data_IF_823538693570
#
_entry.id   IF_823538693570
#
_cell.length_a   1.000
_cell.length_b   1.000
_cell.length_c   1.000
_cell.angle_alpha   90.00
_cell.angle_beta   90.00
_cell.angle_gamma   90.00
#
_symmetry.space_group_name_H-M   'P 1'
#
loop_
_entity.id
_entity.type
_entity.pdbx_description
1 polymer ?
#
# COMPACT_ATOMS: atom_id res chain seq x y z
N UNK A 1 13.60 -58.55 29.28
CA UNK A 1 13.68 -58.92 30.07
C UNK A 1 13.99 -57.19 31.22
N UNK A 2 13.55 -56.16 31.37
CA UNK A 2 12.32 -56.19 32.54
C UNK A 2 11.30 -54.62 32.29
N UNK A 3 10.33 -55.16 31.65
CA UNK A 3 9.39 -55.01 32.83
C UNK A 3 9.11 -54.13 34.03
N UNK A 4 8.63 -52.66 33.61
CA UNK A 4 7.67 -52.17 34.51
C UNK A 4 6.89 -51.11 34.38
N UNK A 5 5.47 -51.49 34.20
CA UNK A 5 4.37 -51.05 33.63
C UNK A 5 4.28 -49.55 34.95
N UNK A 6 3.80 -48.40 34.19
CA UNK A 6 3.02 -47.52 35.31
C UNK A 6 1.76 -47.16 34.23
N UNK A 7 0.98 -47.34 35.10
CA UNK A 7 -0.28 -46.90 34.76
C UNK A 7 -0.97 -45.52 35.06
N UNK A 8 -1.60 -45.07 34.79
CA UNK A 8 -2.08 -43.84 35.52
C UNK A 8 -2.89 -42.92 33.97
N UNK A 9 -4.65 -43.43 33.71
CA UNK A 9 -5.52 -43.19 33.99
C UNK A 9 -5.58 -41.24 34.17
N UNK A 10 -5.82 -40.78 32.67
CA UNK A 10 -6.07 -39.43 32.62
C UNK A 10 -7.70 -39.31 32.58
N UNK A 11 -8.36 -38.88 32.86
CA UNK A 11 -10.18 -38.45 32.92
C UNK A 11 -9.94 -37.44 31.92
N UNK A 12 -10.85 -37.60 31.29
CA UNK A 12 -11.22 -37.41 29.84
C UNK A 12 -12.32 -35.90 30.41
N UNK A 13 -11.57 -34.94 30.02
CA UNK A 13 -12.26 -33.57 30.19
C UNK A 13 -12.84 -33.27 28.36
N UNK A 14 -13.77 -33.66 28.27
CA UNK A 14 -14.55 -33.35 27.29
C UNK A 14 -14.71 -31.73 27.38
N UNK A 15 -14.19 -30.24 27.01
CA UNK A 15 -14.79 -28.89 26.38
C UNK A 15 -14.43 -28.76 25.06
N UNK A 16 -15.20 -29.39 24.24
CA UNK A 16 -15.35 -28.70 22.74
C UNK A 16 -15.70 -27.37 22.92
N UNK A 17 -14.29 -26.31 22.36
CA UNK A 17 -14.95 -24.88 21.82
C UNK A 17 -14.22 -25.29 20.87
N UNK A 18 -14.42 -25.83 19.67
CA UNK A 18 -14.68 -25.43 18.04
C UNK A 18 -14.62 -24.48 17.97
N UNK A 19 -14.16 -23.41 18.02
CA UNK A 19 -13.65 -21.81 16.96
C UNK A 19 -13.58 -22.53 15.83
N UNK A 20 -14.88 -22.51 15.07
CA UNK A 20 -14.70 -22.90 13.63
C UNK A 20 -15.13 -21.62 13.14
N UNK A 21 -13.93 -20.90 12.48
CA UNK A 21 -13.19 -20.31 11.21
C UNK A 21 -14.12 -20.11 10.42
N UNK A 22 -15.55 -19.76 10.27
CA UNK A 22 -16.23 -19.39 9.13
C UNK A 22 -16.04 -18.22 8.53
N UNK A 23 -14.65 -18.47 7.47
CA UNK A 23 -14.64 -17.73 6.34
C UNK A 23 -15.46 -18.19 5.27
N UNK A 24 -16.57 -17.16 4.86
CA UNK A 24 -17.10 -17.01 3.11
C UNK A 24 -16.05 -17.42 2.58
N UNK A 25 -15.64 -18.04 1.93
CA UNK A 25 -15.22 -18.52 0.75
C UNK A 25 -15.91 -18.33 -0.83
N UNK A 26 -16.65 -16.91 -1.29
CA UNK A 26 -17.55 -16.98 -1.96
C UNK A 26 -16.65 -16.78 -3.80
N UNK A 27 -16.66 -18.06 -4.03
CA UNK A 27 -16.40 -18.48 -5.15
C UNK A 27 -17.80 -18.07 -6.06
N UNK A 28 -17.69 -16.85 -6.71
CA UNK A 28 -18.63 -16.53 -7.55
C UNK A 28 -18.04 -16.90 -9.29
N UNK A 29 -18.34 -18.36 -9.64
CA UNK A 29 -18.45 -18.38 -11.12
C UNK A 29 -19.38 -17.36 -11.94
N UNK A 30 -19.05 -16.49 -12.94
CA UNK A 30 -19.94 -15.74 -13.80
C UNK A 30 -19.62 -16.11 -15.06
N UNK A 31 -20.61 -16.96 -15.34
CA UNK A 31 -21.29 -17.75 -16.53
C UNK A 31 -21.29 -16.31 -18.08
N UNK A 32 -20.71 -16.63 -19.07
CA UNK A 32 -20.29 -15.17 -20.03
C UNK A 32 -21.96 -15.32 -20.60
N UNK A 33 -22.64 -14.53 -20.72
CA UNK A 33 -23.73 -14.02 -21.58
C UNK A 33 -23.51 -12.21 -21.98
N UNK A 34 -23.10 -12.16 -23.15
CA UNK A 34 -23.52 -11.31 -24.38
C UNK A 34 -23.98 -11.53 -25.15
N UNK A 35 -24.64 -10.18 -25.73
CA UNK A 35 -25.39 -9.02 -26.09
C UNK A 35 -26.56 -8.60 -26.36
N UNK A 36 -27.01 -8.18 -25.46
CA UNK A 36 -28.57 -7.13 -25.95
C UNK A 36 -28.28 -6.04 -25.81
N UNK A 37 -28.40 -4.70 -27.04
CA UNK A 37 -28.60 -3.23 -27.19
C UNK A 37 -29.82 -2.49 -26.43
N UNK A 38 -28.87 -1.84 -25.34
CA UNK A 38 -29.79 -1.10 -24.47
C UNK A 38 -29.12 -0.01 -24.58
N UNK A 39 -29.69 1.12 -25.45
CA UNK A 39 -29.39 2.35 -25.22
C UNK A 39 -29.13 3.14 -23.89
N UNK A 40 -27.87 3.98 -24.20
CA UNK A 40 -27.25 4.87 -22.82
C UNK A 40 -28.52 5.54 -22.23
N UNK A 41 -28.83 4.92 -21.31
CA UNK A 41 -29.31 6.19 -20.47
C UNK A 41 -28.78 7.14 -19.81
N UNK A 42 -28.42 8.00 -19.76
CA UNK A 42 -27.41 9.06 -18.99
C UNK A 42 -27.62 9.17 -18.16
N UNK A 43 -27.09 8.46 -16.67
CA UNK A 43 -26.84 8.76 -15.48
C UNK A 43 -26.15 9.94 -15.28
N UNK A 44 -26.79 11.03 -15.14
CA UNK A 44 -26.12 12.51 -14.70
C UNK A 44 -25.35 11.97 -12.86
N UNK A 45 -24.34 11.28 -13.01
CA UNK A 45 -23.13 11.50 -11.91
C UNK A 45 -23.06 12.22 -11.26
N UNK A 46 -24.41 12.94 -10.37
CA UNK A 46 -24.36 13.83 -9.46
C UNK A 46 -22.94 13.57 -8.46
N UNK A 47 -22.19 14.15 -8.63
CA UNK A 47 -20.84 14.31 -7.32
C UNK A 47 -21.22 14.65 -6.44
N UNK A 48 -21.01 13.95 -5.33
CA UNK A 48 -21.12 13.94 -4.16
C UNK A 48 -20.78 15.06 -3.26
N UNK A 49 -22.03 15.68 -2.90
CA UNK A 49 -21.55 17.02 -2.42
C UNK A 49 -21.57 17.01 -0.99
N UNK A 50 -19.77 16.68 -0.80
CA UNK A 50 -19.25 16.81 0.58
C UNK A 50 -19.06 17.93 0.98
N UNK A 51 -19.13 18.44 2.43
CA UNK A 51 -18.66 19.87 3.13
C UNK A 51 -18.13 19.43 4.85
N UNK A 52 -17.05 20.40 5.08
CA UNK A 52 -16.57 20.17 6.55
C UNK A 52 -16.50 21.39 7.05
N UNK A 53 -17.29 21.30 8.30
CA UNK A 53 -17.60 22.29 9.07
C UNK A 53 -17.60 21.84 10.75
N UNK A 54 -17.59 23.15 11.47
CA UNK A 54 -17.61 22.95 13.45
C UNK A 54 -19.10 23.09 13.17
N UNK A 55 -19.12 21.64 14.03
CA UNK A 55 -20.53 21.69 14.39
C UNK A 55 -20.90 21.33 15.78
N UNK A 56 -22.33 21.73 16.42
CA UNK A 56 -22.48 21.43 17.84
C UNK A 56 -23.87 20.49 17.55
N UNK A 57 -23.72 19.54 18.71
CA UNK A 57 -25.02 18.52 19.12
C UNK A 57 -26.54 19.44 19.49
N UNK A 58 -27.56 20.04 18.66
CA UNK A 58 -28.55 20.04 19.17
C UNK A 58 -29.66 19.34 19.84
N UNK A 59 -29.41 17.96 18.88
CA UNK A 59 -30.70 16.47 19.47
C UNK A 59 -29.10 15.55 19.17
N UNK A 60 -30.06 14.16 19.59
CA UNK A 60 -29.59 12.80 18.84
C UNK A 60 -29.30 12.47 17.59
N UNK A 61 -30.27 13.32 16.62
CA UNK A 61 -29.90 13.33 14.91
C UNK A 61 -29.47 14.75 14.59
N UNK A 62 -29.84 15.92 15.12
CA UNK A 62 -29.27 16.94 14.92
C UNK A 62 -28.29 18.04 15.22
N UNK A 63 -27.76 18.32 14.11
CA UNK A 63 -26.47 19.18 14.39
C UNK A 63 -26.69 20.62 13.79
N UNK A 64 -25.76 21.47 14.06
CA UNK A 64 -26.26 22.64 14.08
C UNK A 64 -24.78 23.78 14.13
N UNK A 65 -24.49 24.04 12.61
CA UNK A 65 -23.47 25.12 12.10
C UNK A 65 -23.67 26.38 11.98
N UNK A 66 -24.18 27.29 13.19
CA UNK A 66 -24.52 28.44 13.23
C UNK A 66 -26.10 28.80 13.14
N UNK A 67 -26.50 29.19 11.85
CA UNK A 67 -27.67 28.35 11.38
C UNK A 67 -28.25 27.89 10.30
N UNK A 68 -27.02 26.92 9.92
CA UNK A 68 -27.44 25.63 9.33
C UNK A 68 -27.80 24.57 10.21
N UNK A 69 -28.82 24.20 10.16
CA UNK A 69 -29.72 22.70 10.93
C UNK A 69 -29.10 21.68 9.81
N UNK A 70 -28.51 20.61 10.39
CA UNK A 70 -27.95 19.46 10.01
C UNK A 70 -28.66 17.73 10.35
N UNK A 71 -29.35 17.46 9.71
CA UNK A 71 -30.55 16.21 10.24
C UNK A 71 -29.68 14.89 9.66
N UNK A 72 -29.14 14.14 10.71
CA UNK A 72 -28.17 12.86 10.32
C UNK A 72 -28.96 11.69 9.20
N UNK A 73 -28.66 11.72 8.22
CA UNK A 73 -29.10 10.45 7.35
C UNK A 73 -29.55 9.44 8.05
N UNK A 74 -30.54 8.46 7.59
CA UNK A 74 -30.65 6.73 7.78
C UNK A 74 -31.15 6.45 9.33
N UNK A 75 -31.38 7.35 9.80
CA UNK A 75 -31.70 7.69 11.56
C UNK A 75 -33.24 8.61 11.41
N UNK A 76 -33.89 8.06 12.41
CA UNK A 76 -34.97 8.64 12.96
C UNK A 76 -35.27 8.88 14.39
N UNK A 77 -35.67 9.85 14.86
CA UNK A 77 -35.83 10.42 16.26
C UNK A 77 -36.95 9.55 16.91
N UNK A 78 -36.40 9.25 18.34
CA UNK A 78 -37.67 8.96 19.07
C UNK A 78 -37.92 9.83 19.98
N UNK A 79 -39.43 9.90 19.98
CA UNK A 79 -39.91 11.13 20.99
C UNK A 79 -39.38 10.67 22.36
N UNK A 80 -38.37 11.32 23.22
CA UNK A 80 -37.85 10.73 24.09
C UNK A 80 -39.03 11.81 25.60
N UNK A 81 -39.85 10.87 26.11
CA UNK A 81 -40.42 11.20 26.99
C UNK A 81 -39.50 12.06 27.79
N UNK A 82 -38.61 11.66 28.49
CA UNK A 82 -37.60 11.53 29.83
C UNK A 82 -36.41 12.50 29.20
N UNK A 83 -36.59 13.77 30.38
CA UNK A 83 -35.41 15.11 29.69
C UNK A 83 -33.99 14.40 30.12
N UNK A 84 -33.87 14.00 30.77
CA UNK A 84 -32.79 13.21 31.41
C UNK A 84 -31.85 12.41 29.82
N UNK A 85 -32.97 11.31 29.23
CA UNK A 85 -31.95 10.49 27.84
C UNK A 85 -32.23 11.79 27.21
N UNK A 86 -32.88 12.58 26.95
CA UNK A 86 -32.43 13.76 25.91
C UNK A 86 -31.27 14.04 26.10
N UNK A 87 -31.02 14.67 27.35
CA UNK A 87 -29.38 15.19 27.60
C UNK A 87 -28.75 14.45 27.60
N UNK A 88 -28.83 13.15 27.91
CA UNK A 88 -27.87 12.25 27.38
C UNK A 88 -27.02 11.75 26.16
N UNK A 89 -28.23 11.61 25.40
CA UNK A 89 -28.22 11.39 23.82
C UNK A 89 -27.27 12.60 23.34
N UNK A 90 -27.86 14.21 23.99
CA UNK A 90 -27.12 15.43 23.40
C UNK A 90 -25.45 15.05 23.35
N UNK A 91 -25.39 14.65 24.81
CA UNK A 91 -23.74 14.88 25.37
C UNK A 91 -23.06 14.08 24.71
N UNK A 92 -23.47 12.45 24.52
CA UNK A 92 -22.89 11.72 23.87
C UNK A 92 -22.69 11.86 22.27
N UNK A 93 -23.31 12.76 21.35
CA UNK A 93 -23.02 13.41 20.32
C UNK A 93 -21.99 14.51 20.57
N UNK A 94 -22.53 15.23 21.39
CA UNK A 94 -21.13 16.62 21.15
C UNK A 94 -19.61 15.79 22.25
N UNK A 95 -19.59 14.83 22.57
CA UNK A 95 -18.37 13.95 22.99
C UNK A 95 -18.33 13.53 21.75
N UNK A 96 -18.63 12.72 20.98
CA UNK A 96 -18.27 12.24 19.69
C UNK A 96 -17.60 13.29 18.60
N UNK A 97 -18.51 14.75 18.31
CA UNK A 97 -17.63 15.67 17.73
C UNK A 97 -16.25 15.93 18.47
N UNK A 98 -16.18 15.85 19.82
CA UNK A 98 -15.33 16.68 20.22
C UNK A 98 -15.18 18.32 19.64
N UNK A 99 -14.03 18.65 20.21
CA UNK A 99 -13.65 19.69 19.29
C UNK A 99 -13.35 20.28 17.76
N UNK A 100 -13.37 18.60 16.89
CA UNK A 100 -13.33 18.52 15.89
C UNK A 100 -13.97 19.04 14.43
N UNK A 101 -13.51 18.88 13.54
CA UNK A 101 -14.86 19.47 12.46
C UNK A 101 -15.42 17.93 12.08
N UNK A 102 -16.59 18.21 11.73
CA UNK A 102 -17.68 16.85 11.17
C UNK A 102 -17.23 17.02 9.43
N UNK A 103 -17.19 16.00 9.07
CA UNK A 103 -17.27 15.77 7.32
C UNK A 103 -18.57 15.26 7.47
N UNK A 104 -19.37 15.95 6.42
CA UNK A 104 -20.91 15.38 6.04
C UNK A 104 -20.89 14.84 4.47
N UNK A 105 -21.52 14.38 3.84
CA UNK A 105 -21.77 13.89 2.73
C UNK A 105 -23.32 14.30 2.33
N UNK A 106 -24.01 15.00 1.46
CA UNK A 106 -25.13 15.52 1.77
C UNK A 106 -25.71 14.60 0.70
N UNK A 107 -26.93 13.77 1.08
CA UNK A 107 -28.49 12.57 0.75
C UNK A 107 -28.95 13.10 0.47
N UNK A 108 -29.86 14.42 1.02
CA UNK A 108 -31.39 14.87 0.67
C UNK A 108 -31.22 16.68 1.19
N UNK A 109 -31.93 17.87 0.46
CA UNK A 109 -32.29 18.67 1.06
C UNK A 109 -33.72 18.87 1.23
N UNK A 110 -34.33 19.19 2.24
CA UNK A 110 -36.10 19.45 2.85
C UNK A 110 -36.43 20.98 2.93
N UNK A 111 -37.17 21.11 3.53
CA UNK A 111 -37.48 22.41 4.39
C UNK A 111 -37.25 22.21 5.21
N UNK A 112 -37.19 21.42 5.88
CA UNK A 112 -36.58 21.15 7.40
C UNK A 112 -35.27 21.16 7.43
N UNK A 113 -34.41 21.36 6.25
CA UNK A 113 -33.10 21.31 6.85
C UNK A 113 -32.25 20.34 5.39
N UNK A 114 -30.84 20.14 5.91
CA UNK A 114 -30.20 19.28 4.77
C UNK A 114 -29.90 17.46 5.86
N UNK A 115 -30.26 16.64 5.17
CA UNK A 115 -29.99 15.58 5.69
C UNK A 115 -28.89 14.76 5.08
N UNK A 116 -27.70 14.81 5.63
CA UNK A 116 -26.45 13.96 5.76
C UNK A 116 -25.79 13.12 6.38
N UNK A 117 -24.78 12.18 5.72
CA UNK A 117 -24.20 11.24 6.37
C UNK A 117 -22.75 11.78 6.77
N UNK A 118 -22.88 12.19 8.20
CA UNK A 118 -21.70 12.98 8.82
C UNK A 118 -20.66 11.58 9.93
N UNK A 119 -19.41 12.20 9.45
CA UNK A 119 -18.51 11.23 9.99
C UNK A 119 -17.43 12.55 10.90
N UNK A 120 -16.61 12.34 11.99
CA UNK A 120 -15.86 12.98 13.22
C UNK A 120 -14.34 12.70 12.45
N UNK A 121 -14.00 13.45 13.12
CA UNK A 121 -12.36 13.20 12.83
C UNK A 121 -11.48 11.86 12.88
N UNK A 122 -12.11 11.01 13.88
CA UNK A 122 -11.88 9.42 13.63
C UNK A 122 -12.42 8.71 12.95
N UNK A 123 -13.36 9.27 11.60
CA UNK A 123 -13.98 8.48 10.55
C UNK A 123 -15.21 7.66 11.07
N UNK A 124 -15.83 8.36 11.98
CA UNK A 124 -16.95 7.58 12.47
C UNK A 124 -18.07 8.19 12.05
N UNK A 125 -18.81 7.29 11.55
CA UNK A 125 -20.36 8.04 11.29
C UNK A 125 -21.25 8.42 12.37
N UNK A 126 -21.54 9.43 12.55
CA UNK A 126 -22.68 9.58 13.90
C UNK A 126 -23.38 9.20 13.49
N UNK A 127 -24.54 8.97 12.71
CA UNK A 127 -25.74 8.29 12.89
C UNK A 127 -25.42 6.86 13.00
N UNK A 128 -24.55 5.99 13.08
CA UNK A 128 -24.37 4.43 13.09
C UNK A 128 -24.15 4.58 14.61
N UNK A 129 -22.80 5.48 15.09
CA UNK A 129 -22.74 5.54 16.61
C UNK A 129 -24.16 5.91 17.36
N UNK A 130 -24.96 6.59 17.37
CA UNK A 130 -26.44 6.95 18.18
C UNK A 130 -26.83 5.68 17.77
N UNK A 131 -27.57 4.92 16.87
CA UNK A 131 -27.81 3.57 16.56
C UNK A 131 -27.65 2.38 17.49
N UNK A 132 -26.01 2.55 17.54
CA UNK A 132 -25.38 2.10 18.24
C UNK A 132 -25.38 2.14 20.21
N UNK A 133 -25.91 3.13 20.15
CA UNK A 133 -26.36 3.71 21.80
C UNK A 133 -27.61 3.65 21.97
N UNK A 134 -28.66 3.73 20.62
CA UNK A 134 -29.96 3.47 21.27
C UNK A 134 -30.93 4.54 21.45
N UNK A 135 -30.21 5.50 21.16
CA UNK A 135 -30.66 7.21 21.11
C UNK A 135 -31.64 7.41 19.76
N UNK A 136 -31.09 6.47 18.67
CA UNK A 136 -32.10 6.89 18.23
C UNK A 136 -32.46 5.29 17.28
N UNK A 137 -33.59 5.40 16.54
CA UNK A 137 -33.82 4.12 15.46
C UNK A 137 -33.45 4.23 14.00
N UNK A 138 -33.36 3.50 13.13
CA UNK A 138 -33.00 3.39 11.79
C UNK A 138 -34.11 3.37 10.88
N UNK A 139 -33.94 4.97 9.92
CA UNK A 139 -34.96 5.41 8.86
C UNK A 139 -35.23 4.17 7.89
N UNK A 140 -35.77 3.13 8.07
CA UNK A 140 -35.59 2.18 7.14
C UNK A 140 -36.00 2.24 5.68
N UNK A 141 -36.96 3.70 5.76
CA UNK A 141 -37.45 4.25 3.73
C UNK A 141 -36.19 4.85 3.43
N UNK A 142 -35.16 5.47 4.04
CA UNK A 142 -33.85 5.96 3.68
C UNK A 142 -33.01 4.68 3.03
N UNK A 143 -32.43 3.76 4.11
CA UNK A 143 -31.32 3.12 4.38
C UNK A 143 -32.13 1.69 3.15
N UNK A 144 -32.98 1.65 2.90
CA UNK A 144 -33.24 0.68 2.39
C UNK A 144 -32.90 0.55 0.85
N UNK A 145 -32.02 -1.18 0.52
CA UNK A 145 -31.57 -1.26 -0.77
C UNK A 145 -30.25 -0.54 -0.86
N UNK A 146 -29.35 0.25 0.01
CA UNK A 146 -28.39 0.63 0.25
C UNK A 146 -27.06 0.27 0.77
N UNK A 147 -26.14 0.19 0.61
CA UNK A 147 -25.34 -0.37 1.08
C UNK A 147 -25.05 -0.07 2.99
N UNK A 148 -25.56 0.92 3.19
CA UNK A 148 -26.25 0.67 4.72
C UNK A 148 -26.79 0.09 5.28
N UNK A 149 -28.21 -0.52 4.68
CA UNK A 149 -29.12 -1.34 5.55
C UNK A 149 -28.60 -2.16 6.66
N UNK A 150 -27.76 -2.88 5.96
CA UNK A 150 -27.56 -4.30 7.19
C UNK A 150 -26.67 -3.38 8.36
N UNK A 151 -25.72 -2.66 8.25
CA UNK A 151 -25.11 -1.99 9.20
C UNK A 151 -26.04 -1.41 10.14
N UNK A 152 -26.58 -0.64 9.95
CA UNK A 152 -27.45 0.37 10.54
C UNK A 152 -28.75 -0.35 11.28
N UNK A 153 -29.18 -1.56 10.57
CA UNK A 153 -30.16 -2.98 11.55
C UNK A 153 -29.50 -3.38 12.21
N UNK A 154 -28.67 -3.97 11.88
CA UNK A 154 -27.87 -5.10 12.93
C UNK A 154 -27.38 -3.85 14.15
N UNK A 155 -27.04 -2.81 14.37
CA UNK A 155 -26.41 -1.83 15.28
C UNK A 155 -27.81 -1.32 16.04
N UNK A 156 -29.17 -1.62 15.22
CA UNK A 156 -30.14 -1.15 16.26
C UNK A 156 -30.63 -2.26 17.03
N UNK A 157 -30.71 -3.91 16.14
CA UNK A 157 -30.70 -4.93 17.37
C UNK A 157 -29.94 -5.10 17.91
N UNK A 158 -28.25 -4.68 17.77
CA UNK A 158 -27.72 -4.81 19.11
C UNK A 158 -28.06 -4.11 20.64
N UNK A 159 -28.39 -2.80 20.17
CA UNK A 159 -28.37 -1.83 20.99
C UNK A 159 -29.73 -2.24 22.36
N UNK A 160 -31.03 -2.94 21.45
CA UNK A 160 -32.08 -3.54 21.67
C UNK A 160 -31.37 -4.84 22.62
N UNK A 161 -31.00 -5.87 21.81
CA UNK A 161 -30.32 -6.71 22.82
C UNK A 161 -29.43 -6.54 23.79
N UNK A 162 -28.99 -5.53 23.97
CA UNK A 162 -27.97 -4.98 25.41
C UNK A 162 -29.03 -3.58 26.02
N UNK A 163 -29.95 -3.80 25.85
CA UNK A 163 -31.05 -2.63 26.65
C UNK A 163 -30.12 -1.45 26.82
N UNK A 164 -30.00 -0.67 25.69
CA UNK A 164 -28.95 0.58 25.85
C UNK A 164 -30.14 1.48 25.12
N UNK A 165 -29.95 3.02 25.88
CA UNK A 165 -30.13 4.04 25.59
C UNK A 165 -31.92 3.85 26.10
N UNK A 166 -32.44 4.23 25.18
CA UNK A 166 -34.30 4.15 25.34
C UNK A 166 -34.66 3.04 25.75
N UNK A 167 -34.16 1.35 25.27
CA UNK A 167 -34.58 0.22 25.50
C UNK A 167 -34.60 0.13 27.20
N UNK A 168 -33.12 0.64 27.81
CA UNK A 168 -33.01 0.31 28.85
C UNK A 168 -33.98 0.82 30.13
N UNK A 169 -35.03 1.22 30.08
CA UNK A 169 -35.48 2.60 30.38
C UNK A 169 -36.65 1.34 31.55
N UNK A 170 -37.14 0.08 31.10
CA UNK A 170 -37.85 -0.83 31.82
C UNK A 170 -37.39 -1.67 32.70
N UNK A 171 -35.69 -1.86 32.74
CA UNK A 171 -35.39 -2.89 33.59
C UNK A 171 -35.02 -2.28 34.90
N UNK A 172 -34.81 -1.52 35.61
CA UNK A 172 -34.06 -0.81 36.90
C UNK A 172 -34.90 -0.07 37.57
N UNK A 173 -35.72 -0.74 38.34
CA UNK A 173 -36.06 -0.07 39.67
C UNK A 173 -36.66 -1.49 40.83
N UNK A 174 -37.07 -2.55 40.58
CA UNK A 174 -37.43 -3.27 41.25
C UNK A 174 -36.28 -5.05 41.50
N UNK A 175 -35.42 -4.72 42.15
CA UNK A 175 -34.38 -5.94 42.56
C UNK A 175 -33.04 -5.30 43.76
N UNK A 176 -33.71 -5.16 44.54
CA UNK A 176 -32.63 -4.95 45.93
C UNK A 176 -33.32 -4.78 47.47
N UNK A 177 -34.16 -5.60 47.86
CA UNK A 177 -34.26 -5.95 49.09
C UNK A 177 -34.90 -7.41 49.60
N UNK A 178 -34.60 -8.14 50.64
CA UNK A 178 -34.94 -8.91 51.69
C UNK A 178 -34.34 -10.31 51.07
N UNK A 179 -32.90 -10.76 51.93
CA UNK A 179 -32.01 -11.73 51.35
C UNK A 179 -30.79 -11.77 52.54
N UNK A 180 -31.11 -12.72 53.45
CA UNK A 180 -30.21 -12.99 54.85
C UNK A 180 -28.49 -12.61 54.64
N UNK A 181 -28.25 -11.71 54.99
CA UNK A 181 -26.85 -10.80 54.86
C UNK A 181 -25.69 -11.80 55.22
N UNK A 182 -25.65 -13.25 55.95
CA UNK A 182 -24.69 -13.61 56.46
C UNK A 182 -24.10 -14.70 55.16
N UNK A 183 -24.84 -15.64 54.86
CA UNK A 183 -24.40 -16.43 53.87
C UNK A 183 -24.55 -16.47 52.56
N UNK A 184 -24.94 -15.26 52.36
CA UNK A 184 -24.82 -14.60 50.59
C UNK A 184 -23.32 -13.97 50.77
N UNK A 185 -23.27 -13.32 51.58
CA UNK A 185 -21.73 -12.51 51.54
C UNK A 185 -20.43 -13.81 51.73
N UNK A 186 -20.50 -14.78 51.97
CA UNK A 186 -19.34 -16.25 52.42
C UNK A 186 -19.97 -16.48 51.27
N UNK A 187 -20.49 -16.71 50.40
CA UNK A 187 -21.39 -17.19 48.95
C UNK A 187 -20.52 -16.39 47.83
N UNK A 188 -20.16 -15.03 48.06
CA UNK A 188 -19.92 -13.77 46.85
C UNK A 188 -18.34 -13.55 47.51
N UNK A 189 -18.11 -14.35 48.22
CA UNK A 189 -16.44 -14.15 48.68
C UNK A 189 -15.72 -15.46 48.43
N UNK A 190 -16.41 -16.25 48.26
CA UNK A 190 -15.38 -17.53 47.62
C UNK A 190 -15.74 -17.79 45.83
N UNK A 191 -16.91 -17.09 45.47
CA UNK A 191 -17.17 -17.07 44.25
C UNK A 191 -16.12 -15.88 43.43
N UNK A 192 -16.29 -14.66 44.12
CA UNK A 192 -15.00 -13.80 43.96
C UNK A 192 -13.50 -14.33 43.37
N UNK A 193 -13.50 -15.43 44.83
CA UNK A 193 -12.00 -15.76 45.20
C UNK A 193 -11.41 -16.72 43.70
N UNK A 194 -12.37 -17.65 43.38
CA UNK A 194 -12.61 -18.66 42.52
C UNK A 194 -12.77 -17.57 40.89
N UNK A 195 -13.18 -16.64 40.42
CA UNK A 195 -13.30 -15.60 39.92
C UNK A 195 -11.96 -15.56 39.71
N UNK A 196 -11.27 -14.86 40.26
CA UNK A 196 -9.98 -13.51 40.39
C UNK A 196 -8.98 -14.80 40.23
N UNK A 197 -8.83 -16.29 40.60
CA UNK A 197 -7.93 -17.45 40.77
C UNK A 197 -8.02 -17.92 38.84
N UNK A 198 -9.49 -17.83 38.32
CA UNK A 198 -9.19 -17.96 36.92
C UNK A 198 -8.87 -17.09 35.94
N UNK A 199 -8.91 -15.66 36.47
CA UNK A 199 -8.28 -14.88 35.87
C UNK A 199 -6.70 -14.45 35.67
N UNK A 200 -6.31 -15.15 36.94
CA UNK A 200 -4.49 -15.22 37.11
C UNK A 200 -3.94 -16.31 36.28
N UNK A 201 -5.30 -17.50 36.21
CA UNK A 201 -4.59 -18.56 34.97
C UNK A 201 -4.52 -18.04 33.25
N UNK A 202 -5.63 -17.81 33.25
CA UNK A 202 -6.16 -16.53 32.03
C UNK A 202 -4.92 -15.98 31.86
N UNK A 203 -4.22 -15.05 32.42
CA UNK A 203 -3.35 -14.11 32.29
C UNK A 203 -2.29 -14.81 32.12
N UNK A 204 -1.68 -15.86 32.95
CA UNK A 204 -0.70 -16.88 32.46
C UNK A 204 -0.45 -17.59 31.29
N UNK A 205 -1.81 -18.21 30.83
CA UNK A 205 -2.17 -18.40 29.24
C UNK A 205 -1.69 -16.89 28.18
N UNK A 206 -1.96 -16.25 28.66
CA UNK A 206 -2.27 -14.88 27.68
C UNK A 206 -0.83 -14.46 27.50
N UNK A 207 0.20 -14.58 28.53
CA UNK A 207 1.63 -14.32 28.47
C UNK A 207 2.08 -14.71 27.54
N UNK A 208 2.18 -16.86 28.07
CA UNK A 208 2.90 -17.56 27.22
C UNK A 208 2.15 -17.54 25.67
N UNK A 209 1.39 -17.09 25.34
CA UNK A 209 0.50 -16.54 24.27
C UNK A 209 1.31 -15.49 23.27
N UNK A 210 1.28 -14.36 24.04
CA UNK A 210 2.45 -13.34 23.86
C UNK A 210 3.71 -13.52 23.42
N UNK A 211 4.19 -14.30 24.24
CA UNK A 211 5.68 -14.18 24.10
C UNK A 211 6.36 -15.19 23.13
N UNK A 212 5.59 -16.10 22.56
CA UNK A 212 5.65 -17.09 21.64
C UNK A 212 5.29 -16.13 20.00
N UNK A 213 4.33 -14.77 20.33
CA UNK A 213 4.04 -14.33 19.24
C UNK A 213 5.22 -13.45 18.84
N UNK A 214 5.97 -12.58 20.33
CA UNK A 214 6.68 -11.51 19.90
C UNK A 214 7.98 -12.43 19.48
N UNK A 215 8.22 -13.74 19.54
CA UNK A 215 9.38 -14.58 19.39
C UNK A 215 9.24 -14.40 17.52
N UNK A 216 7.99 -15.05 17.29
CA UNK A 216 7.88 -15.19 15.96
C UNK A 216 7.82 -14.17 15.05
N UNK A 217 7.39 -12.89 15.82
CA UNK A 217 7.66 -11.50 14.86
C UNK A 217 9.16 -11.06 15.05
N UNK A 218 9.72 -11.15 16.17
CA UNK A 218 11.52 -11.00 16.23
C UNK A 218 11.62 -11.88 15.15
N UNK A 219 11.89 -13.02 15.10
CA UNK A 219 12.56 -14.04 13.71
C UNK A 219 12.22 -13.31 12.33
N UNK A 220 10.93 -12.92 12.07
CA UNK A 220 10.49 -12.42 10.88
C UNK A 220 11.08 -10.96 10.82
N UNK A 221 11.17 -10.17 11.69
CA UNK A 221 11.49 -8.74 11.48
C UNK A 221 13.57 -9.41 11.10
N UNK A 222 14.05 -9.93 12.07
CA UNK A 222 15.13 -10.56 11.33
C UNK A 222 15.49 -11.16 9.79
N UNK A 223 14.79 -11.95 9.55
CA UNK A 223 15.10 -12.56 8.45
C UNK A 223 14.50 -11.30 7.24
N UNK A 224 13.68 -10.51 7.60
CA UNK A 224 13.49 -8.95 6.18
C UNK A 224 15.02 -8.12 6.55
N UNK A 225 15.34 -7.96 7.61
CA UNK A 225 16.25 -7.27 7.68
C UNK A 225 17.80 -7.85 7.23
N UNK A 226 17.75 -9.08 7.37
CA UNK A 226 19.01 -9.79 6.30
C UNK A 226 18.53 -10.18 5.12
N UNK A 227 17.31 -10.07 4.66
CA UNK A 227 16.66 -9.90 2.86
C UNK A 227 17.49 -8.67 2.48
N UNK A 228 16.89 -8.05 3.06
CA UNK A 228 17.15 -6.22 2.32
C UNK A 228 18.56 -6.25 2.37
N UNK A 229 19.70 -6.71 3.68
CA UNK A 229 21.07 -6.22 3.46
C UNK A 229 21.28 -7.26 2.28
N UNK A 230 20.83 -8.53 2.16
CA UNK A 230 21.97 -9.39 1.03
C UNK A 230 20.90 -8.64 0.18
N UNK A 231 19.72 -8.34 -0.64
CA UNK A 231 19.54 -7.37 -1.30
C UNK A 231 20.21 -6.07 -1.80
N UNK A 232 20.96 -5.23 -0.53
CA UNK A 232 21.80 -3.83 -0.58
C UNK A 232 23.19 -4.41 -1.44
N UNK A 233 23.69 -5.75 -1.07
CA UNK A 233 24.74 -6.17 -1.32
C UNK A 233 24.65 -6.35 -2.79
N UNK A 234 23.33 -7.04 -3.13
CA UNK A 234 23.44 -7.54 -4.47
C UNK A 234 23.49 -6.45 -5.03
N UNK A 235 23.00 -5.06 -5.04
CA UNK A 235 22.90 -3.89 -5.79
C UNK A 235 24.33 -3.40 -6.01
N UNK A 236 24.71 -4.14 -4.88
CA UNK A 236 26.57 -3.03 -4.75
C UNK A 236 27.04 -4.27 -6.09
N UNK A 237 26.58 -5.05 -5.55
CA UNK A 237 28.00 -5.98 -7.11
C UNK A 237 27.36 -5.31 -8.17
N UNK A 238 26.33 -5.58 -8.15
CA UNK A 238 26.01 -4.82 -9.88
C UNK A 238 25.73 -3.77 -10.50
N UNK A 239 25.63 -3.06 -9.78
CA UNK A 239 26.16 -1.63 -9.63
C UNK A 239 27.86 -1.94 -10.27
N UNK A 240 29.13 -2.35 -9.14
CA UNK A 240 30.09 -1.90 -9.50
C UNK A 240 30.60 -2.73 -10.53
N UNK A 241 29.68 -4.11 -10.88
CA UNK A 241 30.07 -4.84 -12.46
C UNK A 241 29.82 -3.80 -13.67
N UNK A 242 28.50 -3.57 -13.67
CA UNK A 242 27.94 -2.20 -14.73
C UNK A 242 29.32 -0.96 -14.85
N UNK A 243 29.44 -0.50 -13.52
CA UNK A 243 30.82 0.80 -13.74
C UNK A 243 32.06 0.31 -14.40
N UNK A 244 32.54 -0.62 -14.24
CA UNK A 244 33.62 -1.71 -14.56
C UNK A 244 33.17 -1.57 -16.37
N UNK A 245 32.05 -2.19 -16.82
CA UNK A 245 31.82 -2.64 -18.37
C UNK A 245 31.57 -1.08 -19.05
N UNK A 246 30.98 -0.04 -18.39
CA UNK A 246 30.81 1.25 -18.79
C UNK A 246 32.32 1.81 -18.71
N UNK A 247 32.83 1.83 -17.65
CA UNK A 247 34.56 2.08 -18.27
C UNK A 247 35.21 1.67 -19.15
N UNK A 248 34.88 0.51 -19.32
CA UNK A 248 35.91 -0.85 -20.41
C UNK A 248 35.15 0.23 -22.14
N UNK A 249 34.03 0.15 -21.97
CA UNK A 249 33.15 0.30 -23.02
C UNK A 249 33.74 2.29 -23.14
N UNK A 250 33.42 2.96 -22.90
CA UNK A 250 33.60 4.39 -22.73
C UNK A 250 35.36 4.47 -23.37
N UNK A 251 36.60 3.57 -22.69
CA UNK A 251 37.73 3.35 -23.14
C UNK A 251 37.76 2.82 -24.52
N UNK A 252 37.30 1.89 -24.87
CA UNK A 252 36.73 1.37 -26.37
C UNK A 252 36.54 2.61 -26.92
N UNK A 253 35.44 3.25 -27.12
CA UNK A 253 34.41 4.22 -27.51
C UNK A 253 35.54 5.49 -27.84
N UNK A 254 36.71 5.74 -26.61
CA UNK A 254 37.55 7.01 -26.74
C UNK A 254 38.62 6.50 -27.56
N UNK A 255 38.95 5.42 -27.56
CA UNK A 255 40.16 4.52 -28.93
C UNK A 255 39.60 4.70 -30.09
N UNK A 256 38.50 4.11 -29.73
CA UNK A 256 37.68 4.36 -31.45
C UNK A 256 37.51 5.48 -31.92
N UNK A 257 37.06 6.49 -31.29
CA UNK A 257 37.18 8.47 -31.94
C UNK A 257 38.57 8.82 -32.44
N UNK A 258 39.41 8.62 -31.59
CA UNK A 258 40.96 8.62 -32.27
C UNK A 258 41.34 8.42 -33.32
N UNK A 259 41.31 7.25 -33.88
CA UNK A 259 41.19 6.74 -34.73
C UNK A 259 40.46 7.38 -36.26
N UNK A 260 39.01 6.93 -36.08
CA UNK A 260 38.33 7.51 -36.42
C UNK A 260 38.22 8.88 -36.93
N UNK A 261 38.85 9.91 -36.05
CA UNK A 261 38.31 11.32 -36.06
C UNK A 261 40.06 11.82 -36.93
N UNK A 262 40.87 10.96 -36.78
CA UNK A 262 43.07 10.90 -37.39
C UNK A 262 42.28 10.44 -38.91
N UNK A 263 41.35 9.31 -38.83
CA UNK A 263 41.25 9.26 -40.47
C UNK A 263 40.56 10.30 -41.37
N UNK A 264 39.17 10.73 -40.26
CA UNK A 264 38.31 11.77 -40.90
C UNK A 264 39.37 13.07 -41.13
N UNK A 265 39.98 13.80 -40.43
CA UNK A 265 40.98 14.37 -40.54
C UNK A 265 42.05 14.20 -41.89
N UNK A 266 42.45 13.00 -42.35
CA UNK A 266 43.46 12.94 -43.13
C UNK A 266 42.46 13.20 -44.57
N UNK A 267 41.31 12.53 -44.31
CA UNK A 267 40.33 12.41 -45.42
C UNK A 267 39.82 13.80 -46.39
N UNK A 268 39.99 14.61 -45.15
CA UNK A 268 39.48 16.11 -45.30
C UNK A 268 40.62 16.89 -45.84
N UNK A 269 41.65 16.58 -45.79
CA UNK A 269 43.21 17.47 -46.10
C UNK A 269 43.26 17.24 -47.47
N UNK A 270 42.88 18.63 -48.30
CA UNK A 270 43.26 18.49 -49.76
C UNK A 270 44.39 18.28 -50.54
N UNK A 271 45.59 18.59 -49.42
CA UNK A 271 47.17 18.43 -50.05
C UNK A 271 47.49 17.02 -50.12
N UNK A 272 46.75 15.66 -49.31
CA UNK A 272 47.17 14.61 -49.27
C UNK A 272 45.68 13.35 -50.01
N UNK A 273 46.60 12.74 -50.62
CA UNK A 273 45.63 12.31 -51.75
C UNK A 273 45.05 10.90 -50.07
N UNK A 274 43.65 10.59 -50.27
CA UNK A 274 43.33 9.81 -49.53
C UNK A 274 43.66 7.94 -49.27
N UNK A 275 44.24 7.41 -48.29
CA UNK A 275 45.13 5.76 -48.54
C UNK A 275 44.03 5.35 -49.05
N UNK A 276 42.54 5.07 -49.21
CA UNK A 276 41.80 4.16 -49.76
C UNK A 276 41.51 3.93 -51.16
N UNK A 277 41.87 5.60 -51.62
CA UNK A 277 42.29 5.23 -53.21
C UNK A 277 43.07 4.92 -53.61
N UNK A 278 44.21 4.11 -52.78
CA UNK A 278 44.87 3.13 -53.23
C UNK A 278 44.90 1.57 -53.38
N UNK A 279 44.87 1.16 -51.80
CA UNK A 279 43.99 -0.14 -51.93
C UNK A 279 42.48 -0.72 -51.23
N UNK A 280 41.85 0.16 -51.43
CA UNK A 280 40.77 0.43 -50.97
C UNK A 280 41.12 0.32 -48.93
N UNK A 281 39.70 0.52 -48.38
CA UNK A 281 40.02 0.54 -46.93
C UNK A 281 38.65 -0.07 -46.33
N UNK A 282 38.67 -0.59 -44.79
CA UNK A 282 37.44 -1.18 -44.18
C UNK A 282 37.39 -0.07 -43.17
N UNK A 283 35.60 0.14 -43.07
CA UNK A 283 35.00 1.58 -42.10
C UNK A 283 34.37 0.22 -41.19
N UNK A 284 34.75 0.41 -39.60
CA UNK A 284 33.94 -0.23 -39.18
C UNK A 284 32.73 0.62 -38.79
N UNK A 285 30.98 0.65 -38.73
CA UNK A 285 30.16 1.81 -38.99
C UNK A 285 30.00 2.24 -37.28
N UNK A 286 29.89 0.92 -36.50
CA UNK A 286 29.86 1.19 -35.16
C UNK A 286 31.02 0.27 -34.09
N UNK A 287 31.67 0.80 -33.00
CA UNK A 287 31.77 0.74 -32.05
C UNK A 287 31.73 -1.05 -31.41
N UNK A 288 32.43 -2.05 -31.57
CA UNK A 288 31.90 -3.42 -30.42
C UNK A 288 32.49 -3.39 -29.26
N UNK A 289 31.43 -2.40 -28.54
CA UNK A 289 31.17 -3.33 -27.07
C UNK A 289 30.76 -3.96 -26.26
N UNK A 290 30.71 -4.64 -25.06
CA UNK A 290 30.29 -5.76 -24.27
C UNK A 290 29.09 -4.72 -23.87
N UNK A 291 28.26 -6.03 -23.47
CA UNK A 291 26.64 -5.82 -22.91
C UNK A 291 26.68 -7.38 -21.97
N UNK A 292 27.56 -7.82 -21.90
CA UNK A 292 27.47 -9.19 -21.39
C UNK A 292 27.04 -9.38 -19.61
N UNK A 293 27.44 -8.40 -19.27
CA UNK A 293 27.06 -7.80 -17.76
C UNK A 293 25.95 -7.26 -17.46
N UNK A 294 25.20 -6.06 -18.32
CA UNK A 294 23.77 -6.19 -18.56
C UNK A 294 22.77 -7.39 -18.97
N UNK A 295 23.45 -7.45 -20.05
CA UNK A 295 22.22 -9.00 -20.12
C UNK A 295 22.25 -10.26 -19.17
N UNK A 296 23.30 -10.39 -18.20
CA UNK A 296 23.17 -11.33 -17.21
C UNK A 296 22.57 -11.08 -16.07
N UNK A 297 21.77 -9.38 -15.88
CA UNK A 297 21.65 -8.78 -15.10
C UNK A 297 20.74 -8.20 -15.09
N UNK A 298 19.57 -7.90 -16.26
CA UNK A 298 18.51 -7.06 -16.87
C UNK A 298 17.36 -7.36 -15.82
N UNK A 299 17.04 -8.45 -15.28
CA UNK A 299 15.93 -9.07 -14.42
C UNK A 299 16.28 -8.85 -13.41
N UNK A 300 17.28 -7.41 -12.42
CA UNK A 300 18.18 -7.37 -11.33
C UNK A 300 18.09 -5.60 -11.69
N UNK A 301 17.98 -4.73 -12.99
CA UNK A 301 18.16 -3.44 -12.86
C UNK A 301 17.54 -2.39 -12.12
N UNK A 302 16.17 -3.32 -11.73
CA UNK A 302 15.14 -2.05 -10.80
C UNK A 302 15.01 -1.96 -9.45
N UNK A 303 16.68 -2.67 -9.55
CA UNK A 303 17.39 -2.73 -7.56
C UNK A 303 18.34 -1.26 -7.81
N UNK A 304 18.45 -0.89 -9.21
CA UNK A 304 19.11 0.18 -9.24
C UNK A 304 18.39 1.48 -9.06
N UNK A 305 17.11 1.71 -9.00
CA UNK A 305 16.24 2.40 -9.16
C UNK A 305 15.78 2.87 -10.61
N UNK A 306 14.43 3.41 -10.89
CA UNK A 306 13.72 3.43 -12.18
C UNK A 306 14.58 4.21 -13.24
N UNK A 307 14.50 5.19 -12.77
CA UNK A 307 15.72 6.29 -13.73
C UNK A 307 16.79 5.43 -14.47
N UNK A 308 17.80 5.30 -13.30
CA UNK A 308 19.37 4.44 -13.91
C UNK A 308 19.06 3.66 -14.69
N UNK A 309 18.01 2.53 -13.81
CA UNK A 309 17.51 1.34 -14.72
C UNK A 309 16.95 1.78 -16.25
N UNK A 310 16.58 2.61 -16.35
CA UNK A 310 15.87 3.01 -17.51
C UNK A 310 16.75 3.34 -18.79
N UNK A 311 18.14 4.15 -17.97
CA UNK A 311 18.58 4.94 -18.83
C UNK A 311 19.91 3.79 -19.40
N UNK A 312 20.23 2.74 -18.73
CA UNK A 312 20.96 1.55 -18.65
C UNK A 312 20.18 0.78 -19.94
N UNK A 313 19.00 0.48 -19.82
CA UNK A 313 18.14 -0.30 -20.69
C UNK A 313 18.18 0.43 -22.36
N UNK A 314 18.10 1.86 -22.13
CA UNK A 314 17.91 2.54 -23.62
C UNK A 314 19.88 2.58 -23.91
N UNK A 315 20.54 3.29 -23.18
CA UNK A 315 21.94 3.01 -23.70
C UNK A 315 22.61 1.64 -24.32
N UNK A 316 22.16 0.25 -23.69
CA UNK A 316 22.78 -0.96 -23.85
C UNK A 316 21.62 -1.42 -24.99
N UNK A 317 20.39 -0.78 -25.42
CA UNK A 317 19.80 -0.94 -26.75
C UNK A 317 20.69 -0.59 -27.99
N UNK A 318 21.24 0.13 -27.82
CA UNK A 318 22.26 0.88 -28.82
C UNK A 318 23.81 -0.25 -29.33
N UNK A 319 23.71 -0.77 -28.31
CA UNK A 319 24.98 -1.46 -28.38
C UNK A 319 24.57 -2.88 -29.36
N UNK A 320 25.60 -2.99 -30.34
CA UNK A 320 25.48 -4.20 -31.34
C UNK A 320 26.43 -4.92 -30.90
N UNK A 321 26.27 -5.92 -30.68
CA UNK A 321 27.53 -6.91 -30.34
C UNK A 321 28.13 -7.72 -31.53
N UNK A 322 27.95 -7.27 -32.89
CA UNK A 322 28.76 -7.93 -34.05
C UNK A 322 28.97 -6.56 -34.80
N UNK A 323 30.07 -6.24 -35.41
CA UNK A 323 30.96 -5.32 -35.79
C UNK A 323 30.44 -5.14 -37.73
N UNK A 324 29.64 -3.87 -37.83
CA UNK A 324 29.14 -3.45 -39.45
C UNK A 324 30.31 -2.84 -40.19
N UNK A 325 30.80 -3.97 -41.26
CA UNK A 325 31.93 -3.64 -41.75
C UNK A 325 31.54 -2.20 -42.91
N UNK A 326 31.50 -1.28 -43.31
CA UNK A 326 30.95 -0.91 -45.14
C UNK A 326 32.82 -0.33 -45.55
N UNK A 327 32.78 -0.99 -46.80
CA UNK A 327 34.19 -1.04 -47.29
C UNK A 327 34.02 0.23 -48.42
N UNK A 328 34.95 1.16 -48.13
CA UNK A 328 35.79 2.20 -48.93
C UNK A 328 36.20 1.55 -50.35
N UNK A 329 35.28 1.66 -51.51
CA UNK A 329 36.28 0.81 -52.34
C UNK A 329 37.19 1.89 -52.86
N UNK A 330 38.34 1.82 -54.13
CA UNK A 330 38.85 2.86 -54.38
C UNK A 330 38.30 3.62 -55.62
N UNK A 331 37.39 3.46 -56.24
CA UNK A 331 36.44 4.55 -57.18
C UNK A 331 35.69 4.86 -56.20
N UNK A 332 34.99 4.92 -55.06
CA UNK A 332 34.03 5.61 -54.28
C UNK A 332 34.84 6.89 -53.99
N UNK A 333 33.34 8.27 -54.48
CA UNK A 333 33.32 9.36 -54.08
C UNK A 333 33.94 9.72 -53.22
N UNK A 334 34.78 11.09 -52.79
CA UNK A 334 35.63 11.24 -51.75
C UNK A 334 34.26 11.60 -50.85
N UNK A 335 33.43 12.65 -50.52
CA UNK A 335 32.21 13.24 -50.28
C UNK A 335 31.59 12.23 -49.67
N UNK A 336 31.34 10.83 -50.37
CA UNK A 336 30.61 9.35 -49.86
C UNK A 336 31.62 9.09 -48.59
N UNK A 337 32.40 8.75 -48.83
CA UNK A 337 33.58 8.16 -47.95
C UNK A 337 33.82 9.31 -46.73
N UNK A 338 33.85 10.46 -46.82
CA UNK A 338 33.72 11.30 -45.64
C UNK A 338 32.40 11.05 -45.11
N UNK A 339 31.48 10.76 -45.70
CA UNK A 339 30.52 11.08 -44.95
C UNK A 339 30.07 9.38 -44.16
N UNK A 340 30.29 8.71 -44.46
CA UNK A 340 30.40 6.88 -43.90
C UNK A 340 30.94 7.17 -42.79
N UNK A 341 32.58 8.15 -42.62
CA UNK A 341 33.52 8.19 -41.59
C UNK A 341 32.96 8.90 -40.64
N UNK A 342 32.54 10.35 -41.05
CA UNK A 342 31.43 11.42 -40.32
C UNK A 342 29.89 10.72 -39.72
N UNK A 343 29.48 10.04 -39.72
CA UNK A 343 28.29 9.64 -39.32
C UNK A 343 29.12 8.44 -38.44
N UNK A 344 30.12 7.43 -38.57
CA UNK A 344 31.00 6.88 -37.48
C UNK A 344 31.23 7.54 -36.41
N UNK A 345 31.92 8.42 -36.53
CA UNK A 345 32.11 8.96 -35.47
C UNK A 345 31.13 10.06 -34.74
N UNK A 346 30.38 10.58 -35.50
CA UNK A 346 29.42 11.08 -34.62
C UNK A 346 28.55 10.48 -33.37
N UNK A 347 28.22 8.95 -34.55
CA UNK A 347 27.69 7.96 -33.52
C UNK A 347 28.27 7.63 -32.52
N UNK A 348 29.46 7.45 -32.51
CA UNK A 348 30.92 7.29 -31.14
C UNK A 348 30.90 8.17 -30.69
N UNK A 349 30.55 9.20 -30.82
CA UNK A 349 30.71 10.82 -29.78
C UNK A 349 29.36 10.70 -29.19
N UNK A 350 28.25 10.56 -29.85
CA UNK A 350 27.00 10.38 -28.88
C UNK A 350 27.00 9.50 -28.10
N UNK A 351 27.59 8.13 -28.04
CA UNK A 351 27.22 7.48 -26.94
C UNK A 351 28.48 7.81 -26.12
N UNK A 352 30.00 7.75 -26.44
CA UNK A 352 30.48 7.96 -25.38
C UNK A 352 29.92 9.75 -24.07
N UNK A 353 28.95 10.33 -25.06
CA UNK A 353 28.22 11.30 -23.99
C UNK A 353 27.63 10.71 -22.94
N UNK A 354 26.99 9.99 -23.58
CA UNK A 354 25.42 9.12 -22.60
C UNK A 354 26.38 7.83 -21.91
N UNK A 355 27.72 7.23 -22.22
CA UNK A 355 28.54 6.47 -21.28
C UNK A 355 28.40 7.52 -20.33
N UNK A 356 29.24 8.52 -20.33
CA UNK A 356 29.86 9.19 -19.12
C UNK A 356 29.06 10.05 -18.37
N UNK A 357 27.39 10.19 -19.04
CA UNK A 357 26.57 10.69 -18.47
C UNK A 357 25.65 9.69 -17.29
N UNK A 358 26.16 8.74 -18.04
CA UNK A 358 25.36 6.95 -17.25
C UNK A 358 26.58 6.69 -16.10
N UNK A 359 27.81 7.03 -16.07
CA UNK A 359 28.78 6.40 -15.21
C UNK A 359 28.51 7.77 -14.06
N UNK A 360 28.51 9.21 -14.79
CA UNK A 360 28.26 10.20 -13.20
C UNK A 360 26.83 10.08 -12.39
N UNK A 361 25.66 9.16 -13.48
CA UNK A 361 24.50 9.39 -12.49
C UNK A 361 24.80 7.86 -11.58
N UNK A 362 25.55 6.48 -12.21
CA UNK A 362 25.89 5.83 -11.13
C UNK A 362 26.89 5.92 -9.99
N UNK A 363 27.32 7.02 -10.32
CA UNK A 363 28.20 7.42 -9.07
C UNK A 363 27.38 8.52 -7.91
N UNK A 364 26.35 9.18 -8.75
CA UNK A 364 25.44 9.88 -7.93
C UNK A 364 24.42 9.24 -6.90
N UNK A 365 24.16 7.74 -8.03
CA UNK A 365 22.99 7.10 -6.84
C UNK A 365 23.48 6.47 -5.46
N UNK A 366 24.68 6.89 -4.98
CA UNK A 366 25.43 6.56 -3.83
C UNK A 366 25.80 4.82 -3.74
N UNK A 367 25.53 4.32 -4.86
CA UNK A 367 24.96 2.84 -4.38
C UNK A 367 26.74 2.36 -4.42
N UNK A 368 27.92 2.91 -4.82
CA UNK A 368 28.91 2.42 -4.71
C UNK A 368 29.54 3.07 -3.47
N UNK A 369 28.77 3.73 -2.74
CA UNK A 369 30.10 4.89 -1.72
C UNK A 369 29.34 4.04 -0.39
N UNK A 370 28.51 3.15 -0.32
CA UNK A 370 28.02 2.30 0.66
C UNK A 370 29.23 1.13 0.73
N UNK A 371 29.91 0.61 -0.39
CA UNK A 371 30.72 -0.46 -0.06
C UNK A 371 32.02 -0.13 0.69
N UNK A 372 32.72 1.22 0.38
CA UNK A 372 33.88 1.94 0.92
C UNK A 372 33.69 1.74 2.32
N UNK A 373 32.17 2.31 2.72
CA UNK A 373 31.78 2.69 4.44
C UNK A 373 31.45 1.59 5.39
N UNK A 374 31.76 -0.02 4.82
CA UNK A 374 31.82 -1.01 5.58
C UNK A 374 33.57 -1.41 5.43
N UNK A 375 33.90 -0.88 7.00
CA UNK A 375 35.38 -1.48 7.47
C UNK A 375 34.87 -2.93 7.53
N UNK A 376 35.56 -3.90 7.31
CA UNK A 376 36.18 -4.98 7.39
C UNK A 376 36.06 -5.84 9.29
N UNK A 377 34.93 -6.21 9.20
CA UNK A 377 34.89 -6.74 10.28
C UNK A 377 35.60 -7.89 10.73
#
# INVERSE_FOLDING_TARGET
MTDRKHNRIFPIITAALVIALYVPMSAGAQDQTAPQDEAPVSTEQTQPRIFETNMRAASASLLMAGKLSVHLWGVEDIPMSVPVMALRARTTMANAIGDGKVTCEIKNRSAEGIFAQCENAEDVDLGLLMIQQGYVTVNRANVYGTVFEDVYVRAETEAQARNLGVWGQGAGVEAAQGGDSKFLVMLSLIVSLGIAAAFLVLTVIVMRGFKKVTEAQQNNMDMIKKEQKLREKERGIIATMLDAELKANKSKLEAYLVVYEEMLAGLKNPDKAPKYKQSGDIVQTKPILSRAVFDRNNDKLDMLGHDLAGALVQFYSYIKTNAEYEDLEPDMALETAIGIVEQAVNEARHMNAQAQELMSALEESGVMRERMRSPEV
#
